data_IF_004975364022
#
_entry.id   IF_004975364022
#
_cell.length_a   1.000
_cell.length_b   1.000
_cell.length_c   1.000
_cell.angle_alpha   90.00
_cell.angle_beta   90.00
_cell.angle_gamma   90.00
#
_symmetry.space_group_name_H-M   'P 1'
#
loop_
_entity.id
_entity.type
_entity.pdbx_description
1 polymer ?
#
# COMPACT_ATOMS: atom_id res chain seq x y z
N UNK A 1 83.62 117.44 -86.54
CA UNK A 1 82.82 117.36 -87.93
C UNK A 1 83.46 116.17 -88.52
N UNK A 2 82.91 114.82 -88.17
CA UNK A 2 83.48 113.88 -89.59
C UNK A 2 81.69 113.45 -89.76
N UNK A 3 81.41 112.64 -91.22
CA UNK A 3 80.29 112.80 -91.59
C UNK A 3 79.41 111.37 -91.59
N UNK A 4 77.94 112.01 -91.03
CA UNK A 4 76.90 110.89 -91.20
C UNK A 4 76.93 109.72 -92.25
N UNK A 5 77.51 108.90 -92.75
CA UNK A 5 77.60 107.86 -93.46
C UNK A 5 76.05 106.91 -93.95
N UNK A 6 75.02 107.63 -94.18
CA UNK A 6 73.90 107.12 -94.18
C UNK A 6 73.70 106.34 -94.96
N UNK A 7 74.48 105.02 -95.12
CA UNK A 7 74.21 103.76 -95.68
C UNK A 7 74.30 102.29 -95.53
N UNK A 8 74.95 102.09 -94.00
CA UNK A 8 75.48 100.69 -93.50
C UNK A 8 75.60 100.53 -91.94
N UNK A 9 74.93 99.89 -92.14
CA UNK A 9 75.39 99.35 -90.32
C UNK A 9 76.66 99.40 -90.12
N UNK A 10 77.18 99.79 -88.82
CA UNK A 10 78.05 99.89 -88.60
C UNK A 10 78.40 98.19 -87.65
N UNK A 11 80.15 97.97 -87.80
CA UNK A 11 79.78 96.66 -86.78
C UNK A 11 80.50 96.88 -85.13
N UNK A 12 81.01 98.51 -84.93
CA UNK A 12 80.61 98.28 -83.20
C UNK A 12 79.16 98.75 -83.11
N UNK A 13 77.99 98.93 -83.46
CA UNK A 13 76.76 98.85 -83.46
C UNK A 13 76.25 97.18 -83.24
N UNK A 14 76.85 96.81 -83.98
CA UNK A 14 76.13 95.31 -84.01
C UNK A 14 76.92 94.68 -82.32
N UNK A 15 78.40 94.96 -82.34
CA UNK A 15 78.89 94.82 -81.06
C UNK A 15 78.13 95.24 -79.85
N UNK A 16 77.63 95.89 -79.47
CA UNK A 16 77.31 96.59 -78.53
C UNK A 16 76.07 96.49 -78.28
N UNK A 17 74.86 96.08 -79.60
CA UNK A 17 74.14 95.24 -79.60
C UNK A 17 74.03 94.00 -79.25
N UNK A 18 74.78 93.31 -79.19
CA UNK A 18 75.23 91.52 -79.19
C UNK A 18 75.52 91.63 -77.51
N UNK A 19 76.30 92.79 -76.88
CA UNK A 19 77.14 92.74 -75.83
C UNK A 19 75.81 93.05 -74.96
N UNK A 20 74.78 94.42 -74.95
CA UNK A 20 73.54 94.40 -74.12
C UNK A 20 72.16 93.33 -74.68
N UNK A 21 72.36 92.38 -75.44
CA UNK A 21 71.93 91.58 -75.23
C UNK A 21 71.99 90.16 -74.32
N UNK A 22 73.21 90.20 -74.08
CA UNK A 22 73.99 89.01 -73.18
C UNK A 22 73.75 89.56 -71.63
N UNK A 23 73.91 91.00 -71.70
CA UNK A 23 74.05 91.77 -70.11
C UNK A 23 72.34 91.43 -69.81
N UNK A 24 71.59 91.32 -70.88
CA UNK A 24 69.62 90.68 -70.56
C UNK A 24 69.70 89.40 -70.59
N UNK A 25 70.72 88.43 -70.52
CA UNK A 25 70.51 86.99 -70.54
C UNK A 25 69.75 85.88 -71.73
N UNK A 26 69.78 87.18 -72.96
CA UNK A 26 68.95 86.87 -74.25
C UNK A 26 70.41 86.41 -75.30
N UNK A 27 69.46 85.34 -75.74
CA UNK A 27 71.08 85.12 -76.85
C UNK A 27 70.94 85.91 -77.77
N UNK A 28 71.99 86.38 -78.27
CA UNK A 28 72.32 87.61 -79.52
C UNK A 28 72.25 86.36 -80.85
N UNK A 29 70.82 86.50 -81.02
CA UNK A 29 70.71 86.09 -82.87
C UNK A 29 70.79 87.18 -83.93
N UNK A 30 70.71 86.77 -85.05
CA UNK A 30 70.85 88.04 -85.88
C UNK A 30 69.76 88.72 -86.25
N UNK A 31 68.22 88.20 -85.74
CA UNK A 31 67.04 88.78 -85.98
C UNK A 31 67.00 89.59 -84.42
N UNK A 32 67.45 89.30 -83.44
CA UNK A 32 67.51 89.91 -82.00
C UNK A 32 68.62 91.26 -82.18
N UNK A 33 69.46 91.20 -82.77
CA UNK A 33 70.52 92.32 -83.25
C UNK A 33 69.84 93.13 -83.78
N UNK A 34 69.11 92.97 -84.79
CA UNK A 34 68.62 94.03 -85.65
C UNK A 34 67.66 94.43 -85.28
N UNK A 35 66.57 93.89 -84.66
CA UNK A 35 65.53 94.32 -83.67
C UNK A 35 66.16 95.46 -82.54
N UNK A 36 67.10 94.87 -81.96
CA UNK A 36 67.89 96.28 -81.21
C UNK A 36 68.58 97.34 -81.84
N UNK A 37 68.68 96.81 -82.80
CA UNK A 37 69.65 98.54 -83.86
C UNK A 37 68.79 99.02 -84.63
N UNK A 38 67.66 98.45 -84.96
CA UNK A 38 66.58 98.77 -85.93
C UNK A 38 66.72 99.05 -86.91
N UNK A 39 67.84 98.75 -88.03
CA UNK A 39 68.19 98.66 -88.69
C UNK A 39 69.52 97.93 -89.38
N UNK A 40 69.64 97.66 -90.88
CA UNK A 40 70.48 96.46 -91.47
C UNK A 40 70.30 95.63 -92.26
N UNK A 41 70.62 94.72 -93.08
CA UNK A 41 69.85 93.57 -94.14
C UNK A 41 70.45 92.18 -92.96
N UNK A 42 70.08 91.02 -92.85
CA UNK A 42 70.10 90.35 -92.33
C UNK A 42 71.88 89.89 -92.92
N UNK A 43 72.01 89.87 -94.19
CA UNK A 43 73.26 89.43 -94.61
C UNK A 43 74.59 90.82 -94.79
N UNK A 44 74.06 91.68 -94.02
CA UNK A 44 75.19 92.56 -93.64
C UNK A 44 75.56 91.92 -91.87
N UNK A 45 74.45 91.74 -91.23
CA UNK A 45 74.35 91.88 -89.41
C UNK A 45 75.17 90.56 -89.46
N UNK A 46 75.10 89.33 -90.23
CA UNK A 46 75.84 87.95 -90.29
C UNK A 46 77.16 88.17 -89.86
N UNK A 47 78.18 88.33 -90.77
CA UNK A 47 79.62 88.09 -90.65
C UNK A 47 79.99 88.99 -89.64
N UNK A 48 79.27 89.97 -89.04
CA UNK A 48 79.97 90.63 -88.13
C UNK A 48 79.56 90.25 -86.71
N UNK A 49 78.40 89.89 -86.53
CA UNK A 49 77.69 88.73 -85.45
C UNK A 49 78.96 87.88 -85.40
N UNK A 50 79.09 87.48 -86.22
CA UNK A 50 80.06 85.77 -86.75
C UNK A 50 81.42 86.94 -85.87
N UNK A 51 82.25 87.90 -86.30
CA UNK A 51 83.04 88.22 -85.73
C UNK A 51 83.46 88.21 -84.53
N UNK A 52 82.05 89.05 -84.21
CA UNK A 52 81.90 89.35 -82.87
C UNK A 52 82.17 87.84 -81.86
N UNK A 53 80.93 87.06 -82.26
CA UNK A 53 80.92 85.33 -81.61
C UNK A 53 82.66 84.73 -81.30
N UNK A 54 83.37 85.21 -82.44
CA UNK A 54 84.90 84.68 -82.74
C UNK A 54 85.50 85.21 -81.48
N UNK A 55 85.30 86.66 -81.53
CA UNK A 55 86.10 87.42 -79.94
C UNK A 55 85.81 86.87 -78.98
N UNK A 56 83.91 87.18 -78.53
CA UNK A 56 83.67 86.64 -77.66
C UNK A 56 83.89 85.87 -76.60
N UNK A 57 84.65 84.76 -77.14
CA UNK A 57 85.43 83.77 -76.27
C UNK A 57 86.62 84.11 -76.04
N UNK A 58 87.67 85.45 -76.54
CA UNK A 58 88.31 85.64 -75.71
C UNK A 58 88.45 86.89 -74.85
N UNK A 59 87.04 87.75 -75.26
CA UNK A 59 86.47 88.66 -74.40
C UNK A 59 85.42 87.94 -72.73
N UNK A 60 85.50 86.97 -73.02
CA UNK A 60 84.61 86.72 -71.62
C UNK A 60 85.89 85.93 -71.05
N UNK A 61 87.23 85.51 -71.37
CA UNK A 61 88.19 84.69 -70.45
C UNK A 61 88.29 82.78 -71.25
N UNK A 62 86.70 82.61 -72.20
CA UNK A 62 86.39 81.07 -71.83
C UNK A 62 87.23 80.34 -73.24
N UNK A 63 87.77 81.52 -73.69
CA UNK A 63 89.20 80.94 -74.65
C UNK A 63 90.21 80.82 -73.79
N UNK A 64 90.86 80.68 -72.74
CA UNK A 64 91.69 80.47 -72.18
C UNK A 64 91.59 79.17 -71.40
N UNK A 65 90.31 78.54 -71.19
CA UNK A 65 89.43 77.42 -70.53
C UNK A 65 90.24 75.99 -70.99
N UNK A 66 91.47 75.80 -71.34
CA UNK A 66 91.77 74.64 -71.26
C UNK A 66 93.74 74.80 -70.54
N UNK A 67 94.13 75.41 -69.81
CA UNK A 67 95.61 75.79 -69.43
C UNK A 67 95.74 76.56 -68.39
N UNK A 68 95.06 77.34 -68.39
CA UNK A 68 95.09 79.05 -67.72
C UNK A 68 94.26 78.61 -66.27
N UNK A 69 95.00 77.68 -65.46
CA UNK A 69 95.15 77.78 -63.84
C UNK A 69 94.58 79.07 -63.32
N UNK A 70 93.65 79.21 -62.87
CA UNK A 70 93.08 80.12 -62.01
C UNK A 70 93.85 80.33 -61.11
N UNK A 71 94.64 81.65 -60.50
CA UNK A 71 95.12 81.68 -59.22
C UNK A 71 94.06 81.66 -57.97
N UNK A 72 93.22 81.19 -57.99
CA UNK A 72 92.40 80.46 -57.03
C UNK A 72 93.07 79.68 -56.53
N UNK A 73 94.89 79.90 -55.73
CA UNK A 73 95.71 78.91 -55.49
C UNK A 73 95.23 79.58 -53.88
N UNK A 74 94.30 78.74 -53.64
CA UNK A 74 94.16 78.95 -51.80
C UNK A 74 95.12 78.19 -51.50
N UNK A 75 96.08 79.00 -50.90
CA UNK A 75 97.32 78.94 -50.46
C UNK A 75 97.58 77.67 -49.91
N UNK A 76 98.46 76.69 -49.92
CA UNK A 76 99.00 75.76 -49.68
C UNK A 76 98.66 75.43 -48.24
N UNK A 77 98.79 76.10 -47.15
CA UNK A 77 98.26 76.27 -45.72
C UNK A 77 96.84 76.05 -45.65
N UNK A 78 95.87 76.87 -46.15
CA UNK A 78 94.36 77.13 -46.90
C UNK A 78 93.50 75.83 -47.18
N UNK A 79 94.05 75.02 -47.95
CA UNK A 79 93.80 73.65 -48.23
C UNK A 79 94.16 72.26 -47.20
N UNK A 80 95.64 73.05 -46.35
CA UNK A 80 95.73 71.58 -45.70
C UNK A 80 94.61 72.26 -44.05
N UNK A 81 94.19 73.20 -44.18
CA UNK A 81 93.78 73.51 -43.00
C UNK A 81 91.99 73.22 -43.41
N UNK A 82 91.78 73.02 -44.78
CA UNK A 82 90.93 72.93 -45.30
C UNK A 82 90.48 71.08 -45.53
N UNK A 83 90.80 70.75 -45.27
CA UNK A 83 91.19 69.19 -45.39
C UNK A 83 91.25 69.01 -43.74
N UNK A 84 91.97 68.91 -43.26
CA UNK A 84 92.00 69.02 -41.61
C UNK A 84 90.87 69.48 -41.06
N UNK A 85 90.12 70.43 -41.46
CA UNK A 85 88.21 70.64 -41.01
C UNK A 85 87.67 69.69 -41.47
N UNK A 86 88.04 69.12 -42.66
CA UNK A 86 86.74 68.17 -43.35
C UNK A 86 87.13 66.38 -42.80
N UNK A 87 88.33 66.35 -42.58
CA UNK A 87 88.39 65.25 -41.76
C UNK A 87 88.26 65.03 -40.75
N UNK A 88 88.12 66.05 -39.41
CA UNK A 88 88.00 66.16 -38.22
C UNK A 88 85.85 66.33 -38.43
N UNK A 89 85.60 67.09 -39.20
CA UNK A 89 84.14 66.81 -39.33
C UNK A 89 83.43 65.55 -39.99
N UNK A 90 84.23 64.74 -40.66
CA UNK A 90 84.15 63.48 -41.14
C UNK A 90 84.43 62.28 -40.06
N UNK A 91 84.95 62.50 -38.96
CA UNK A 91 85.56 61.80 -37.38
C UNK A 91 84.79 61.62 -36.65
N UNK A 92 84.20 63.46 -36.43
CA UNK A 92 82.82 63.90 -36.06
C UNK A 92 81.74 63.12 -36.22
N UNK A 93 81.60 63.22 -37.16
CA UNK A 93 80.33 62.85 -38.08
C UNK A 93 80.11 61.02 -37.96
N UNK A 94 81.75 60.44 -37.54
CA UNK A 94 81.18 58.93 -37.66
C UNK A 94 81.12 58.77 -36.40
N UNK A 95 82.10 59.15 -35.25
CA UNK A 95 81.59 59.15 -33.81
C UNK A 95 79.94 59.51 -33.49
N UNK A 96 78.99 60.64 -33.94
CA UNK A 96 77.65 61.27 -34.06
C UNK A 96 77.10 59.28 -34.31
N UNK A 97 77.15 59.88 -35.64
CA UNK A 97 76.30 58.17 -36.22
C UNK A 97 76.98 56.56 -35.40
N UNK A 98 78.10 56.76 -34.93
CA UNK A 98 78.32 55.47 -33.93
C UNK A 98 77.28 55.31 -32.80
N UNK A 99 77.16 56.58 -32.22
CA UNK A 99 76.81 57.19 -30.83
C UNK A 99 74.79 57.14 -31.07
N UNK A 100 74.84 57.60 -32.16
CA UNK A 100 73.23 57.37 -32.61
C UNK A 100 72.74 55.88 -33.59
N UNK A 101 73.61 55.57 -33.59
CA UNK A 101 73.62 53.57 -33.93
C UNK A 101 73.65 52.77 -32.56
N UNK A 102 74.59 52.74 -31.70
CA UNK A 102 74.57 52.23 -30.70
C UNK A 102 73.10 52.97 -29.68
N UNK A 103 73.13 54.06 -29.77
CA UNK A 103 71.69 54.09 -28.44
C UNK A 103 70.14 53.93 -29.33
N UNK A 104 69.98 53.64 -30.80
CA UNK A 104 68.90 53.17 -31.52
C UNK A 104 68.73 50.86 -30.98
N UNK A 105 70.40 50.53 -31.04
CA UNK A 105 70.27 49.17 -30.62
C UNK A 105 70.27 48.98 -29.25
N UNK A 106 70.41 49.77 -28.37
CA UNK A 106 70.35 49.59 -27.02
C UNK A 106 68.89 49.90 -26.71
N UNK A 107 67.83 50.83 -27.29
CA UNK A 107 66.94 51.21 -27.10
C UNK A 107 65.59 49.88 -27.93
N UNK A 108 66.34 49.65 -29.20
CA UNK A 108 65.89 48.06 -29.75
C UNK A 108 65.92 47.45 -29.19
N UNK A 109 66.84 46.89 -28.24
CA UNK A 109 67.35 45.68 -27.30
C UNK A 109 66.49 45.73 -26.02
N UNK A 110 66.02 46.91 -25.36
CA UNK A 110 65.26 47.43 -24.33
C UNK A 110 64.03 47.05 -24.67
N UNK A 111 63.35 47.42 -25.96
CA UNK A 111 61.94 46.97 -26.08
C UNK A 111 62.02 46.09 -26.40
N UNK A 112 62.63 45.13 -27.30
CA UNK A 112 62.19 43.66 -27.32
C UNK A 112 62.46 42.44 -25.72
N UNK A 113 63.05 43.26 -24.89
CA UNK A 113 63.16 42.57 -23.56
C UNK A 113 61.92 42.78 -23.34
N UNK A 114 61.54 43.92 -23.35
CA UNK A 114 59.87 44.44 -22.51
C UNK A 114 58.93 43.32 -23.62
N UNK A 115 59.32 43.28 -24.89
CA UNK A 115 57.86 42.35 -25.51
C UNK A 115 58.18 41.13 -25.28
N UNK A 116 59.27 40.78 -25.00
CA UNK A 116 59.14 39.14 -24.72
C UNK A 116 58.68 38.89 -22.91
N UNK A 117 58.90 39.86 -22.30
CA UNK A 117 58.44 39.67 -20.97
C UNK A 117 57.01 40.17 -20.91
N UNK A 118 56.31 41.09 -21.42
CA UNK A 118 54.52 41.19 -21.95
C UNK A 118 54.36 39.67 -22.71
N UNK A 119 54.94 38.96 -23.48
CA UNK A 119 54.54 38.07 -23.94
C UNK A 119 54.66 36.48 -23.10
N UNK A 120 55.86 36.34 -22.47
CA UNK A 120 55.84 35.72 -21.12
C UNK A 120 54.54 35.52 -19.91
N UNK A 121 54.47 37.31 -19.37
CA UNK A 121 53.21 37.46 -18.67
C UNK A 121 52.16 36.94 -19.19
N UNK A 122 51.85 37.27 -20.72
CA UNK A 122 50.55 37.09 -21.47
C UNK A 122 50.15 35.25 -21.16
N UNK A 123 51.31 34.92 -21.72
CA UNK A 123 51.18 33.21 -21.68
C UNK A 123 50.82 32.91 -20.74
N UNK A 124 51.42 32.96 -19.28
CA UNK A 124 51.56 32.69 -17.64
C UNK A 124 49.69 33.32 -17.48
N UNK A 125 49.25 33.91 -17.77
CA UNK A 125 48.04 34.15 -18.10
C UNK A 125 47.04 33.06 -18.09
N UNK A 126 47.18 33.27 -20.03
CA UNK A 126 46.34 32.04 -20.53
C UNK A 126 46.78 30.65 -19.83
N UNK A 127 47.58 30.44 -19.86
CA UNK A 127 48.07 28.74 -18.93
C UNK A 127 47.41 28.85 -17.97
N UNK A 128 47.49 29.80 -16.86
CA UNK A 128 46.33 29.87 -15.37
C UNK A 128 44.84 30.22 -15.92
N UNK A 129 44.29 31.00 -16.64
CA UNK A 129 43.20 31.14 -17.06
C UNK A 129 42.71 29.70 -17.41
N UNK A 130 43.48 29.12 -18.48
CA UNK A 130 42.76 27.36 -18.88
C UNK A 130 43.21 26.46 -17.68
N UNK A 131 44.10 26.57 -17.06
CA UNK A 131 43.94 25.84 -15.67
C UNK A 131 43.08 26.02 -14.83
N UNK A 132 41.99 27.09 -14.48
CA UNK A 132 41.27 27.78 -13.80
C UNK A 132 39.89 27.35 -14.73
N UNK A 133 39.50 27.16 -15.86
CA UNK A 133 38.33 26.75 -16.92
C UNK A 133 38.77 25.33 -16.74
N UNK A 134 39.50 24.36 -16.73
CA UNK A 134 39.54 23.10 -16.51
C UNK A 134 39.39 22.35 -15.49
N UNK A 135 39.63 23.54 -14.02
CA UNK A 135 39.04 22.91 -12.66
C UNK A 135 37.94 23.05 -12.44
N UNK A 136 37.21 24.20 -13.25
CA UNK A 136 35.60 24.45 -13.22
C UNK A 136 34.94 23.54 -14.23
N UNK A 137 35.75 23.23 -14.90
CA UNK A 137 34.79 22.38 -15.97
C UNK A 137 34.33 20.83 -15.21
N UNK A 138 35.95 20.41 -14.26
CA UNK A 138 35.84 19.38 -13.75
C UNK A 138 34.74 19.18 -12.56
N UNK A 139 34.85 20.54 -12.15
CA UNK A 139 33.98 20.80 -10.85
C UNK A 139 32.66 20.40 -11.33
N UNK A 140 32.17 21.37 -12.13
CA UNK A 140 31.28 21.19 -13.33
C UNK A 140 30.64 19.70 -13.30
N UNK A 141 31.55 19.11 -13.60
CA UNK A 141 31.30 17.55 -14.21
C UNK A 141 30.64 16.68 -12.91
N UNK A 142 31.48 16.93 -11.63
CA UNK A 142 31.42 16.56 -10.42
C UNK A 142 30.07 16.31 -9.58
N UNK A 143 29.81 17.76 -9.89
CA UNK A 143 28.80 18.49 -9.66
C UNK A 143 27.58 17.89 -10.41
N UNK A 144 27.02 17.68 -11.53
CA UNK A 144 26.25 17.18 -12.41
C UNK A 144 26.06 15.77 -12.09
N UNK A 145 27.37 15.28 -11.61
CA UNK A 145 26.91 13.70 -11.41
C UNK A 145 27.03 13.15 -10.12
N UNK A 146 26.83 13.91 -9.39
CA UNK A 146 26.46 14.08 -7.74
C UNK A 146 24.95 14.53 -8.23
N UNK A 147 24.14 15.19 -8.64
CA UNK A 147 23.00 15.62 -8.81
C UNK A 147 22.15 14.63 -9.70
N UNK A 148 22.79 13.95 -10.39
CA UNK A 148 22.24 12.55 -11.56
C UNK A 148 21.92 11.59 -10.51
N UNK A 149 23.40 11.60 -9.49
CA UNK A 149 22.94 10.13 -8.49
C UNK A 149 22.04 10.38 -7.14
N UNK A 150 21.89 11.91 -6.70
CA UNK A 150 20.84 12.66 -6.02
C UNK A 150 19.57 12.52 -6.35
N UNK A 151 19.58 12.45 -7.77
CA UNK A 151 17.99 12.17 -8.43
C UNK A 151 17.52 11.25 -8.48
N UNK A 152 18.85 10.20 -9.09
CA UNK A 152 18.25 8.71 -8.78
C UNK A 152 18.45 8.45 -8.11
N UNK A 153 18.79 8.60 -6.88
CA UNK A 153 18.68 7.95 -5.17
C UNK A 153 16.86 8.56 -4.50
N UNK A 154 16.75 9.65 -4.80
CA UNK A 154 15.28 9.82 -4.87
C UNK A 154 14.22 8.91 -5.46
N UNK A 155 14.39 9.00 -7.03
CA UNK A 155 13.59 8.07 -7.82
C UNK A 155 13.48 6.93 -7.14
N UNK A 156 14.52 6.17 -6.46
CA UNK A 156 14.55 4.36 -5.78
C UNK A 156 13.92 4.97 -4.73
N UNK A 157 14.20 5.85 -3.84
CA UNK A 157 13.55 6.04 -2.79
C UNK A 157 11.89 6.36 -2.48
N UNK A 158 11.52 6.91 -3.94
CA UNK A 158 9.68 7.52 -4.12
C UNK A 158 9.51 6.08 -4.81
N UNK A 159 9.99 5.68 -5.20
CA UNK A 159 9.68 3.98 -5.94
C UNK A 159 9.66 3.09 -4.14
N UNK A 160 10.89 2.98 -3.65
CA UNK A 160 10.23 2.38 -2.28
C UNK A 160 9.18 2.48 -1.08
N UNK A 161 8.65 3.59 -1.60
CA UNK A 161 7.62 4.83 -0.13
C UNK A 161 6.41 3.91 -1.01
N UNK A 162 6.26 3.97 -2.72
CA UNK A 162 5.16 3.87 -3.08
C UNK A 162 4.78 2.06 -3.02
N UNK A 163 5.96 1.42 -3.32
CA UNK A 163 5.66 0.01 -2.74
C UNK A 163 5.04 -0.78 -1.86
N UNK A 164 5.48 0.35 -0.33
CA UNK A 164 5.59 0.14 1.09
C UNK A 164 3.60 0.99 0.92
N UNK A 165 3.66 1.68 0.68
CA UNK A 165 2.01 2.15 0.36
C UNK A 165 1.19 1.19 -0.24
N UNK A 166 1.35 0.48 -1.41
CA UNK A 166 0.90 -0.66 -1.92
C UNK A 166 0.71 -1.64 -0.99
N UNK A 167 1.65 -2.02 -0.12
CA UNK A 167 1.80 -3.21 0.76
C UNK A 167 0.92 -2.91 1.99
N UNK A 168 1.25 -1.35 2.23
CA UNK A 168 0.34 -1.33 3.43
C UNK A 168 -1.35 -1.05 3.14
N UNK A 169 -2.07 -1.07 2.05
CA UNK A 169 -2.93 -1.08 1.86
C UNK A 169 -3.34 -2.82 1.43
N UNK A 170 -2.77 -3.43 1.18
CA UNK A 170 -2.91 -4.97 0.68
C UNK A 170 -2.79 -5.42 2.13
N UNK A 171 -2.12 -4.72 3.29
CA UNK A 171 -2.28 -5.34 4.26
C UNK A 171 -3.27 -4.67 5.54
N UNK A 172 -3.99 -3.63 4.88
CA UNK A 172 -5.37 -3.01 5.46
C UNK A 172 -6.56 -3.93 5.01
N UNK A 173 -6.67 -4.15 3.69
CA UNK A 173 -7.13 -4.93 3.30
C UNK A 173 -7.54 -6.06 4.05
N UNK A 174 -6.77 -6.87 3.57
CA UNK A 174 -6.79 -8.41 4.37
C UNK A 174 -6.80 -8.20 5.86
N UNK A 175 -7.02 -7.18 6.48
CA UNK A 175 -7.18 -7.17 7.94
C UNK A 175 -8.51 -7.46 8.13
N UNK A 176 -9.28 -6.03 6.93
CA UNK A 176 -10.18 -5.75 6.74
C UNK A 176 -11.25 -6.99 6.69
N UNK A 177 -10.68 -8.00 5.60
CA UNK A 177 -11.53 -9.25 5.30
C UNK A 177 -11.65 -9.97 6.53
N UNK A 178 -10.43 -10.17 7.18
CA UNK A 178 -10.79 -11.13 8.53
C UNK A 178 -11.05 -10.76 9.34
N UNK A 179 -11.43 -9.17 9.77
CA UNK A 179 -12.13 -8.82 10.59
C UNK A 179 -13.95 -9.18 10.45
N UNK A 180 -14.19 -8.73 8.87
CA UNK A 180 -15.58 -8.97 8.58
C UNK A 180 -15.50 -10.96 8.43
N UNK A 181 -14.94 -11.86 8.39
CA UNK A 181 -14.43 -13.24 8.32
C UNK A 181 -15.05 -13.65 10.05
N UNK A 182 -14.10 -12.92 10.78
CA UNK A 182 -14.58 -13.34 12.30
C UNK A 182 -15.77 -12.83 13.06
N UNK A 183 -16.26 -11.67 12.22
CA UNK A 183 -17.86 -11.26 13.01
C UNK A 183 -18.90 -11.79 12.09
N UNK A 184 -18.93 -12.43 10.66
CA UNK A 184 -19.40 -13.38 10.14
C UNK A 184 -19.57 -14.80 10.99
N UNK A 185 -18.33 -15.35 11.50
CA UNK A 185 -18.51 -16.71 12.53
C UNK A 185 -18.95 -16.18 14.15
N UNK A 186 -18.74 -15.29 14.05
CA UNK A 186 -19.13 -14.73 15.49
C UNK A 186 -20.22 -14.58 15.80
N UNK A 187 -21.29 -14.07 14.58
CA UNK A 187 -22.77 -14.12 14.36
C UNK A 187 -23.48 -15.50 14.23
N UNK A 188 -22.87 -16.43 13.04
CA UNK A 188 -23.30 -17.34 13.10
C UNK A 188 -23.12 -18.71 14.18
N UNK A 189 -22.09 -18.17 15.16
CA UNK A 189 -22.06 -18.84 16.35
C UNK A 189 -22.90 -18.50 17.35
N UNK A 190 -22.82 -17.04 17.37
CA UNK A 190 -24.54 -16.45 18.46
C UNK A 190 -25.54 -17.40 17.40
N UNK A 191 -26.00 -17.62 16.40
CA UNK A 191 -27.39 -18.00 15.90
C UNK A 191 -27.27 -19.34 16.17
N UNK A 192 -26.46 -20.41 16.14
CA UNK A 192 -26.74 -21.83 16.45
C UNK A 192 -26.52 -21.76 18.22
N UNK A 193 -26.24 -20.84 18.85
CA UNK A 193 -26.13 -21.13 20.05
C UNK A 193 -27.66 -20.53 20.43
N UNK A 194 -28.31 -19.96 19.78
CA UNK A 194 -29.70 -19.33 19.96
C UNK A 194 -30.75 -20.38 19.56
N UNK A 195 -30.11 -21.31 18.19
CA UNK A 195 -31.37 -22.16 18.57
C UNK A 195 -30.99 -23.18 18.88
N UNK A 196 -29.99 -23.67 19.11
CA UNK A 196 -29.66 -24.62 20.24
C UNK A 196 -30.47 -24.18 21.83
N UNK A 197 -30.23 -23.02 22.27
CA UNK A 197 -31.00 -22.63 23.55
C UNK A 197 -32.77 -22.90 23.64
N UNK A 198 -33.19 -22.67 22.28
CA UNK A 198 -34.23 -22.20 21.86
C UNK A 198 -34.67 -24.06 22.07
N UNK A 199 -33.96 -24.91 21.15
CA UNK A 199 -34.73 -26.16 21.24
C UNK A 199 -34.41 -26.73 22.37
N UNK A 200 -33.51 -26.39 22.86
CA UNK A 200 -33.04 -27.22 24.57
C UNK A 200 -34.48 -27.17 25.49
N UNK A 201 -34.87 -25.60 25.34
CA UNK A 201 -36.05 -24.62 26.20
C UNK A 201 -37.45 -25.81 25.37
N UNK A 202 -37.52 -25.54 24.43
CA UNK A 202 -38.83 -26.40 23.86
C UNK A 202 -38.94 -27.80 24.62
N UNK A 203 -37.74 -28.62 24.00
CA UNK A 203 -37.67 -30.08 24.70
C UNK A 203 -37.69 -30.23 26.14
N UNK A 204 -37.31 -28.98 26.87
CA UNK A 204 -37.75 -29.37 28.82
C UNK A 204 -38.76 -28.65 28.57
N UNK A 205 -39.50 -28.05 28.24
CA UNK A 205 -41.15 -28.01 28.14
C UNK A 205 -41.99 -29.05 27.63
N UNK A 206 -41.68 -29.75 26.84
CA UNK A 206 -42.21 -30.47 25.94
C UNK A 206 -42.42 -32.22 27.23
N UNK A 207 -40.99 -32.28 27.59
CA UNK A 207 -40.93 -33.37 28.90
C UNK A 207 -41.11 -33.06 30.26
N UNK A 208 -41.47 -32.00 30.39
CA UNK A 208 -42.13 -31.35 31.78
C UNK A 208 -43.74 -30.98 31.47
N UNK A 209 -44.15 -31.33 30.22
CA UNK A 209 -45.70 -31.28 29.92
C UNK A 209 -45.63 -32.43 30.20
N UNK A 210 -45.34 -33.53 29.34
CA UNK A 210 -45.64 -35.11 29.67
C UNK A 210 -45.24 -35.58 30.72
N UNK A 211 -44.05 -35.01 31.51
CA UNK A 211 -44.19 -35.32 32.70
C UNK A 211 -45.21 -34.63 33.93
N UNK A 212 -45.56 -33.76 33.87
CA UNK A 212 -47.44 -33.56 34.09
C UNK A 212 -48.47 -34.17 34.22
N UNK A 213 -48.14 -34.70 32.91
CA UNK A 213 -49.03 -35.47 32.05
C UNK A 213 -49.41 -37.07 32.39
N UNK A 214 -48.12 -37.54 32.84
CA UNK A 214 -47.74 -38.82 33.28
C UNK A 214 -48.11 -38.77 35.10
N UNK A 215 -47.75 -37.69 35.63
CA UNK A 215 -48.35 -37.87 37.14
C UNK A 215 -49.82 -37.31 37.25
N UNK A 216 -50.25 -36.40 36.71
CA UNK A 216 -52.07 -36.85 36.27
C UNK A 216 -52.22 -38.16 36.35
N UNK A 217 -51.95 -38.56 35.21
CA UNK A 217 -52.34 -40.13 35.05
C UNK A 217 -52.55 -40.83 36.39
N UNK A 218 -51.00 -41.00 36.62
CA UNK A 218 -51.05 -41.80 37.88
C UNK A 218 -51.77 -41.42 39.12
N UNK A 219 -51.81 -40.26 39.36
CA UNK A 219 -52.80 -39.51 40.37
C UNK A 219 -54.53 -39.87 40.06
N UNK A 220 -54.70 -39.81 39.18
CA UNK A 220 -56.24 -40.49 39.15
C UNK A 220 -56.12 -41.70 38.85
N UNK A 221 -55.17 -42.63 38.59
CA UNK A 221 -54.99 -44.01 38.72
C UNK A 221 -55.18 -44.58 40.42
N UNK A 222 -54.34 -43.40 40.81
CA UNK A 222 -54.05 -43.61 42.51
C UNK A 222 -55.62 -43.41 43.14
N UNK A 223 -56.42 -42.25 42.56
CA UNK A 223 -57.61 -42.15 43.08
C UNK A 223 -58.49 -43.11 42.37
N UNK A 224 -58.71 -43.69 41.29
CA UNK A 224 -59.51 -44.98 40.93
C UNK A 224 -59.55 -45.98 41.94
N UNK A 225 -58.09 -46.48 42.17
CA UNK A 225 -58.09 -47.54 42.95
C UNK A 225 -58.03 -47.35 44.24
N UNK A 226 -58.01 -46.16 45.23
CA UNK A 226 -58.90 -45.80 46.43
C UNK A 226 -60.25 -46.07 46.42
N UNK A 227 -60.86 -45.41 45.19
CA UNK A 227 -62.19 -45.70 45.14
C UNK A 227 -62.62 -47.60 45.13
N UNK A 228 -61.83 -47.73 44.25
CA UNK A 228 -62.00 -49.45 43.73
C UNK A 228 -61.83 -50.02 45.70
N UNK A 229 -60.92 -49.60 46.60
CA UNK A 229 -60.72 -49.90 47.42
C UNK A 229 -61.93 -49.81 48.16
N UNK A 230 -61.95 -48.39 48.80
CA UNK A 230 -63.82 -48.36 48.87
C UNK A 230 -64.65 -49.30 48.85
N UNK A 231 -65.08 -48.89 47.36
CA UNK A 231 -66.27 -49.95 47.26
C UNK A 231 -66.14 -51.42 47.62
N UNK A 232 -64.68 -52.28 47.47
CA UNK A 232 -64.54 -53.77 48.19
C UNK A 232 -64.80 -53.81 49.30
N UNK A 233 -64.11 -52.60 50.07
CA UNK A 233 -64.66 -52.80 52.08
C UNK A 233 -65.80 -52.60 52.51
N UNK A 234 -66.65 -51.91 51.30
CA UNK A 234 -68.09 -51.84 51.63
C UNK A 234 -68.86 -52.93 50.60
N UNK A 235 -68.71 -53.84 50.21
CA UNK A 235 -69.13 -54.97 49.50
C UNK A 235 -68.58 -55.92 50.89
N UNK A 236 -67.57 -55.94 51.37
CA UNK A 236 -66.85 -56.80 52.07
C UNK A 236 -67.93 -56.65 53.41
N UNK A 237 -68.25 -55.70 53.52
CA UNK A 237 -68.86 -54.79 55.18
C UNK A 237 -70.18 -55.74 54.26
N UNK A 238 -70.89 -55.41 53.72
CA UNK A 238 -72.19 -55.27 53.34
C UNK A 238 -72.29 -57.17 53.39
N UNK A 239 -71.25 -57.91 52.39
CA UNK A 239 -70.93 -59.48 53.16
C UNK A 239 -71.26 -60.11 54.43
N UNK A 240 -70.28 -59.22 55.39
CA UNK A 240 -70.18 -59.80 56.59
C UNK A 240 -71.55 -59.69 57.23
N UNK A 241 -72.22 -58.28 57.12
CA UNK A 241 -73.37 -58.55 57.82
C UNK A 241 -74.32 -59.11 57.42
N UNK A 242 -74.29 -59.37 55.76
CA UNK A 242 -75.43 -60.81 55.21
C UNK A 242 -75.02 -61.90 55.62
N UNK A 243 -73.66 -61.98 56.15
CA UNK A 243 -73.32 -63.54 56.76
C UNK A 243 -73.89 -63.41 58.29
N UNK A 244 -73.73 -62.58 58.70
CA UNK A 244 -73.92 -62.60 60.05
C UNK A 244 -75.63 -62.59 60.48
N UNK A 245 -76.66 -62.03 59.49
CA UNK A 245 -78.07 -61.97 59.55
C UNK A 245 -77.96 -63.55 59.40
N UNK A 246 -77.34 -63.81 58.20
CA UNK A 246 -77.77 -65.13 58.09
C UNK A 246 -77.21 -66.49 59.29
N UNK A 247 -76.49 -66.10 59.75
CA UNK A 247 -75.91 -66.18 61.14
C UNK A 247 -77.31 -66.43 62.37
N UNK A 248 -77.58 -65.39 62.51
CA UNK A 248 -78.04 -65.14 63.79
C UNK A 248 -79.87 -65.84 63.19
N UNK A 249 -79.91 -65.89 61.92
CA UNK A 249 -81.31 -66.24 61.02
C UNK A 249 -81.23 -68.44 61.08
N UNK A 250 -80.12 -68.68 61.21
CA UNK A 250 -79.74 -70.14 61.61
C UNK A 250 -79.81 -70.47 63.09
N UNK A 251 -79.22 -69.47 63.69
CA UNK A 251 -78.91 -69.53 65.37
C UNK A 251 -80.54 -69.88 65.71
N UNK A 252 -81.04 -68.90 65.31
CA UNK A 252 -82.76 -68.58 65.45
C UNK A 252 -83.68 -70.17 65.23
N UNK A 253 -83.07 -70.55 64.10
CA UNK A 253 -83.94 -71.83 63.76
C UNK A 253 -83.39 -72.94 64.26
N UNK A 254 -81.74 -73.06 64.75
CA UNK A 254 -81.47 -73.95 65.83
C UNK A 254 -82.18 -73.83 67.36
N UNK A 255 -82.43 -72.75 67.84
CA UNK A 255 -82.90 -72.36 68.56
C UNK A 255 -84.73 -73.21 69.08
N UNK A 256 -85.06 -72.26 67.29
CA UNK A 256 -86.58 -73.16 67.44
C UNK A 256 -86.62 -74.52 66.86
N UNK A 257 -85.67 -75.38 66.89
CA UNK A 257 -85.84 -76.89 66.63
C UNK A 257 -85.25 -77.29 67.73
N UNK A 258 -84.33 -77.21 68.69
CA UNK A 258 -84.11 -77.35 69.98
C UNK A 258 -85.55 -77.01 71.26
N UNK A 259 -86.08 -75.96 70.77
CA UNK A 259 -87.46 -75.34 71.31
C UNK A 259 -88.79 -76.56 71.54
N UNK A 260 -88.50 -77.08 69.78
CA UNK A 260 -89.62 -78.25 69.35
C UNK A 260 -89.12 -79.24 69.67
N UNK A 261 -87.58 -79.31 69.82
CA UNK A 261 -87.18 -80.74 70.71
C UNK A 261 -87.72 -81.44 71.81
N UNK A 262 -87.18 -79.77 72.69
CA UNK A 262 -87.64 -80.21 74.08
C UNK A 262 -89.20 -80.40 74.24
N UNK A 263 -90.58 -79.32 73.20
CA UNK A 263 -91.67 -79.79 73.44
C UNK A 263 -92.39 -80.98 73.11
N UNK A 264 -91.14 -81.40 72.12
CA UNK A 264 -91.89 -82.95 71.87
C UNK A 264 -91.31 -83.86 73.03
N UNK A 265 -90.04 -83.92 73.64
CA UNK A 265 -89.95 -84.59 74.31
C UNK A 265 -90.69 -84.42 75.65
N UNK A 266 -90.91 -83.01 76.10
CA UNK A 266 -91.91 -83.17 77.33
C UNK A 266 -93.67 -83.65 77.14
N UNK A 267 -93.73 -83.76 75.49
CA UNK A 267 -94.91 -84.08 74.79
C UNK A 267 -94.76 -85.36 75.41
N UNK A 268 -93.51 -85.97 74.58
CA UNK A 268 -93.25 -87.74 75.06
C UNK A 268 -93.54 -88.11 76.19
N UNK A 269 -92.88 -87.34 77.33
CA UNK A 269 -92.59 -87.81 78.55
C UNK A 269 -93.91 -88.07 78.93
N UNK A 270 -95.16 -87.00 78.44
CA UNK A 270 -96.50 -86.52 79.34
C UNK A 270 -97.32 -88.01 78.28
N UNK A 271 -96.70 -88.37 77.05
CA UNK A 271 -98.05 -89.02 76.63
C UNK A 271 -97.17 -90.72 77.32
N UNK A 272 -96.11 -90.82 77.60
CA UNK A 272 -95.46 -91.85 78.78
C UNK A 272 -96.26 -92.00 80.13
N UNK A 273 -96.28 -90.72 80.75
CA UNK A 273 -97.15 -90.64 81.67
C UNK A 273 -98.41 -91.06 82.19
N UNK A 274 -99.27 -90.40 80.09
CA UNK A 274 -100.54 -91.21 79.97
C UNK A 274 -100.70 -92.25 79.72
N UNK A 275 -99.52 -93.47 79.15
CA UNK A 275 -100.02 -94.36 78.89
C UNK A 275 -99.53 -95.39 80.21
N UNK A 276 -98.13 -94.84 81.18
CA UNK A 276 -98.18 -95.48 82.44
C UNK A 276 -99.64 -95.53 83.20
N UNK A 277 -100.30 -94.34 83.27
CA UNK A 277 -101.50 -94.10 83.83
C UNK A 277 -102.80 -94.91 83.06
N UNK A 278 -102.83 -95.24 81.63
CA UNK A 278 -103.88 -95.80 81.02
C UNK A 278 -103.23 -96.99 81.17
N UNK A 279 -102.19 -97.50 81.58
CA UNK A 279 -101.52 -99.07 82.23
C UNK A 279 -102.23 -99.42 83.54
N UNK A 280 -101.97 -98.26 84.26
CA UNK A 280 -102.69 -98.25 85.57
C UNK A 280 -103.78 -98.34 85.83
N UNK A 281 -104.84 -97.48 84.72
CA UNK A 281 -106.16 -97.93 84.83
C UNK A 281 -106.80 -99.38 84.42
N UNK A 282 -106.11 -99.79 83.41
CA UNK A 282 -105.65 -101.23 82.56
C UNK A 282 -105.49 -102.52 83.74
N UNK A 283 -104.63 -102.06 84.75
CA UNK A 283 -104.02 -103.11 85.49
C UNK A 283 -104.77 -102.73 87.03
N UNK A 284 -105.78 -102.02 87.07
CA UNK A 284 -107.06 -101.71 88.06
C UNK A 284 -108.33 -102.60 86.84
N UNK A 285 -108.59 -102.15 86.06
CA UNK A 285 -109.55 -103.41 85.86
C UNK A 285 -109.18 -104.57 85.45
N UNK A 286 -108.25 -104.91 85.01
CA UNK A 286 -107.52 -106.61 85.22
C UNK A 286 -107.85 -107.04 86.55
N UNK A 287 -107.46 -105.94 88.06
CA UNK A 287 -107.57 -106.43 88.88
C UNK A 287 -109.34 -106.61 89.71
N UNK A 288 -110.04 -105.72 89.14
CA UNK A 288 -111.43 -105.79 89.09
C UNK A 288 -112.11 -107.13 88.19
N UNK A 289 -111.75 -107.38 87.38
CA UNK A 289 -112.04 -108.48 86.35
C UNK A 289 -111.78 -109.73 87.06
N UNK A 290 -110.42 -109.52 87.46
CA UNK A 290 -109.83 -110.87 88.19
C UNK A 290 -110.59 -111.63 89.68
N UNK A 291 -111.30 -110.52 89.96
CA UNK A 291 -112.08 -110.83 91.46
C UNK A 291 -113.76 -111.36 90.57
N UNK A 292 -113.94 -111.21 89.28
CA UNK A 292 -115.40 -111.41 89.42
C UNK A 292 -115.95 -112.91 88.35
N UNK A 293 -114.78 -113.74 88.05
CA UNK A 293 -114.97 -115.19 87.56
C UNK A 293 -113.49 -116.37 87.16
N UNK A 294 -113.78 -117.13 87.51
CA UNK A 294 -113.45 -118.18 87.14
C UNK A 294 -111.87 -118.41 86.44
N UNK A 295 -111.35 -119.37 88.09
CA UNK A 295 -109.46 -119.50 87.79
C UNK A 295 -109.63 -120.73 87.20
N UNK A 296 -107.99 -120.80 87.02
CA UNK A 296 -107.30 -121.82 86.84
C UNK A 296 -106.98 -122.22 85.46
N UNK A 297 -106.25 -122.27 84.46
CA UNK A 297 -104.99 -123.32 84.16
C UNK A 297 -104.10 -122.34 83.15
N UNK A 298 -102.67 -122.36 83.44
CA UNK A 298 -101.32 -121.90 82.44
C UNK A 298 -100.04 -123.44 82.37
N UNK A 299 -100.34 -123.77 81.38
CA UNK A 299 -100.04 -124.69 81.02
C UNK A 299 -99.84 -125.89 80.56
N UNK A 300 -99.12 -126.35 79.14
CA UNK A 300 -98.13 -126.61 78.38
C UNK A 300 -98.00 -126.71 77.05
N UNK A 301 -97.16 -126.36 75.86
CA UNK A 301 -96.15 -127.54 75.39
C UNK A 301 -97.00 -128.09 73.86
N UNK A 302 -97.01 -127.24 73.16
CA UNK A 302 -96.62 -127.50 71.47
C UNK A 302 -95.97 -125.92 70.64
N UNK A 303 -95.20 -127.01 69.49
CA UNK A 303 -94.41 -125.83 69.17
C UNK A 303 -93.49 -126.20 67.86
N UNK A 304 -93.52 -125.34 66.93
CA UNK A 304 -94.00 -124.25 66.47
C UNK A 304 -93.40 -123.60 65.14
N UNK A 305 -94.48 -122.82 64.38
CA UNK A 305 -94.47 -122.55 63.24
C UNK A 305 -94.73 -121.36 62.49
N UNK A 306 -94.51 -120.78 61.50
CA UNK A 306 -94.53 -119.54 60.77
C UNK A 306 -94.18 -118.24 61.58
N UNK A 307 -93.46 -117.46 60.52
CA UNK A 307 -93.99 -117.43 59.21
C UNK A 307 -94.30 -115.24 59.10
N UNK A 308 -93.01 -114.94 57.94
CA UNK A 308 -93.57 -114.02 56.82
C UNK A 308 -94.01 -112.77 56.55
N UNK A 309 -93.16 -111.83 56.09
CA UNK A 309 -93.31 -109.80 55.67
C UNK A 309 -94.11 -109.38 56.80
N UNK A 310 -93.71 -108.06 56.64
CA UNK A 310 -92.96 -106.81 55.83
C UNK A 310 -93.16 -105.46 56.18
N UNK A 311 -93.11 -104.48 55.78
CA UNK A 311 -92.32 -103.31 54.57
C UNK A 311 -91.91 -102.44 54.40
N UNK A 312 -91.32 -101.49 53.91
CA UNK A 312 -91.46 -100.41 53.71
C UNK A 312 -90.98 -99.29 54.63
N UNK A 313 -90.40 -97.85 54.76
CA UNK A 313 -90.17 -97.36 53.01
C UNK A 313 -89.12 -95.79 53.65
N UNK A 314 -88.31 -95.73 52.71
CA UNK A 314 -87.60 -94.40 52.44
C UNK A 314 -86.45 -93.46 53.56
N UNK A 315 -85.72 -92.05 52.85
CA UNK A 315 -84.98 -92.04 51.71
C UNK A 315 -83.70 -91.82 52.16
N UNK A 316 -82.79 -92.12 51.45
CA UNK A 316 -81.85 -91.56 50.15
C UNK A 316 -80.73 -90.56 50.40
N UNK A 317 -79.71 -90.14 50.65
CA UNK A 317 -79.23 -89.39 49.94
C UNK A 317 -79.25 -88.13 50.27
N UNK A 318 -77.87 -87.17 49.71
CA UNK A 318 -76.50 -86.72 48.94
C UNK A 318 -75.68 -85.88 49.83
N UNK A 319 -74.19 -86.35 49.94
CA UNK A 319 -73.50 -86.34 49.09
C UNK A 319 -72.70 -84.60 48.27
N UNK A 320 -71.13 -84.18 49.14
CA UNK A 320 -70.50 -83.56 48.24
C UNK A 320 -70.89 -82.09 47.64
N UNK A 321 -69.82 -80.74 47.73
CA UNK A 321 -68.38 -80.95 47.71
C UNK A 321 -67.68 -79.43 47.44
N UNK A 322 -66.42 -79.84 47.93
CA UNK A 322 -65.43 -78.41 47.76
C UNK A 322 -65.51 -77.17 47.92
N UNK A 323 -64.56 -76.74 48.66
CA UNK A 323 -64.33 -75.31 48.50
C UNK A 323 -62.76 -74.80 48.02
N UNK A 324 -62.63 -74.41 47.12
CA UNK A 324 -61.44 -73.42 46.72
C UNK A 324 -61.08 -72.18 45.75
N UNK A 325 -60.33 -71.35 46.13
CA UNK A 325 -59.80 -70.28 45.01
C UNK A 325 -60.51 -68.83 45.91
N UNK A 326 -59.86 -67.96 46.10
CA UNK A 326 -58.84 -67.32 44.71
C UNK A 326 -57.44 -66.77 45.92
N UNK A 327 -56.62 -66.71 44.70
CA UNK A 327 -55.49 -65.78 44.46
C UNK A 327 -56.33 -64.69 43.14
#
# INVERSE_FOLDING_TARGET
MQKTSTRGVQEADVWAAADALIAQGLRPTIERVRQQIGRGSPNTVSPMLETWFATLGQRLGVAAGQGELLPSSVPDPVQRLAQQLWDAAQEAAMEAARAALQSREEAAQATQAELQEQQEQMARREASMQAQKEAMDQALQVAQAQSQDLSRRLDEMQQQLQDRDERLEEMRDALAEAARQREALQQKHGEEMQSAALERQRMAEQYAGNERHMLNEVDRARQELAAARKTATEQERKAATRLAELQGRYEKSEEEQLSLHSQLQTAQNAAALAQERAADLRSLLEAQQRLAAGGALPDAGAGLSLGRRGSLSAARRSMTRLKDRRG
#
